data_IF_194510275321
#
_entry.id   IF_194510275321
#
_cell.length_a   1.000
_cell.length_b   1.000
_cell.length_c   1.000
_cell.angle_alpha   90.00
_cell.angle_beta   90.00
_cell.angle_gamma   90.00
#
_symmetry.space_group_name_H-M   'P 1'
#
loop_
_entity.id
_entity.type
_entity.pdbx_description
1 polymer ?
#
# COMPACT_ATOMS: atom_id res chain seq x y z
N UNK A 1 6.00 -139.32 153.90
CA UNK A 1 5.09 -140.87 153.86
C UNK A 1 3.91 -140.81 154.49
N UNK A 2 2.52 -140.77 154.37
CA UNK A 2 2.40 -142.25 154.70
C UNK A 2 1.68 -143.47 153.62
N UNK A 3 1.69 -144.64 153.63
CA UNK A 3 0.48 -145.97 153.29
C UNK A 3 -0.58 -145.45 152.13
N UNK A 4 0.10 -146.59 151.08
CA UNK A 4 -0.85 -146.98 150.05
C UNK A 4 -2.03 -147.59 150.98
N UNK A 5 -3.18 -147.57 150.65
CA UNK A 5 -4.64 -148.19 151.18
C UNK A 5 -4.86 -149.18 150.17
N UNK A 6 -4.84 -150.99 150.74
CA UNK A 6 -5.22 -151.87 150.51
C UNK A 6 -6.30 -151.78 149.74
N UNK A 7 -6.54 -152.19 148.14
CA UNK A 7 -7.33 -152.93 147.87
C UNK A 7 -8.79 -153.28 148.03
N UNK A 8 -9.74 -153.12 148.61
CA UNK A 8 -11.03 -153.80 148.62
C UNK A 8 -12.23 -154.44 147.14
N UNK A 9 -12.99 -155.82 147.18
CA UNK A 9 -13.22 -156.43 146.29
C UNK A 9 -13.77 -155.54 145.26
N UNK A 10 -14.03 -155.34 143.98
CA UNK A 10 -14.70 -154.66 143.27
C UNK A 10 -16.27 -155.71 142.85
N UNK A 11 -17.20 -155.07 142.77
CA UNK A 11 -18.56 -155.00 142.43
C UNK A 11 -18.41 -155.51 140.57
N UNK A 12 -19.21 -157.12 140.48
CA UNK A 12 -19.33 -157.36 139.36
C UNK A 12 -19.66 -156.21 137.96
N UNK A 13 -18.55 -156.26 136.82
CA UNK A 13 -19.53 -155.03 135.60
C UNK A 13 -20.78 -155.72 135.11
N UNK A 14 -21.04 -154.80 135.11
CA UNK A 14 -22.84 -154.49 133.86
C UNK A 14 -22.97 -154.26 132.73
N UNK A 15 -23.38 -154.99 131.78
CA UNK A 15 -23.98 -154.69 130.57
C UNK A 15 -24.39 -153.27 130.06
N UNK A 16 -23.61 -152.64 128.78
CA UNK A 16 -23.60 -151.34 128.28
C UNK A 16 -25.17 -151.59 127.34
N UNK A 17 -25.92 -152.24 127.23
CA UNK A 17 -26.74 -152.41 126.75
C UNK A 17 -28.22 -151.58 127.06
N UNK A 18 -28.70 -150.67 125.70
CA UNK A 18 -30.12 -150.13 126.53
C UNK A 18 -31.33 -150.80 127.49
N UNK A 19 -30.82 -150.10 128.30
CA UNK A 19 -31.81 -151.29 129.80
C UNK A 19 -31.64 -152.61 130.67
N UNK A 20 -30.48 -152.59 129.96
CA UNK A 20 -30.12 -154.27 130.31
C UNK A 20 -28.69 -154.13 131.91
N UNK A 21 -29.59 -154.80 132.85
CA UNK A 21 -28.96 -154.83 134.00
C UNK A 21 -28.19 -156.09 134.41
N UNK A 22 -28.27 -156.97 133.46
CA UNK A 22 -27.08 -158.06 133.61
C UNK A 22 -25.66 -157.75 133.83
N UNK A 23 -25.26 -158.93 135.11
CA UNK A 23 -23.94 -159.01 134.65
C UNK A 23 -23.11 -159.72 134.03
N UNK A 24 -21.52 -158.98 133.65
CA UNK A 24 -21.38 -159.66 132.10
C UNK A 24 -21.04 -160.69 132.66
N UNK A 25 -20.06 -161.73 131.18
CA UNK A 25 -19.85 -163.04 131.32
C UNK A 25 -18.28 -162.92 131.83
N UNK A 26 -18.43 -163.84 133.02
CA UNK A 26 -16.78 -164.21 133.57
C UNK A 26 -15.67 -163.90 132.29
N UNK A 27 -14.04 -163.67 132.61
CA UNK A 27 -13.51 -164.16 131.73
C UNK A 27 -12.76 -165.52 132.12
N UNK A 28 -12.11 -166.17 130.42
CA UNK A 28 -11.94 -167.44 130.63
C UNK A 28 -10.00 -167.11 131.79
N UNK A 29 -9.76 -167.84 132.44
CA UNK A 29 -8.53 -168.20 133.14
C UNK A 29 -7.66 -169.51 132.77
N UNK A 30 -6.48 -169.04 132.86
CA UNK A 30 -5.57 -170.56 132.96
C UNK A 30 -5.18 -171.49 133.93
N UNK A 31 -4.76 -172.39 133.78
CA UNK A 31 -4.16 -173.61 134.69
C UNK A 31 -3.61 -172.79 136.05
N UNK A 32 -2.81 -171.36 135.73
CA UNK A 32 -1.73 -170.91 136.91
C UNK A 32 -2.61 -169.82 137.39
N UNK A 33 -3.74 -169.65 137.00
CA UNK A 33 -4.67 -168.47 137.28
C UNK A 33 -4.86 -167.16 136.83
N UNK A 34 -4.19 -166.91 135.81
CA UNK A 34 -3.79 -165.89 134.75
C UNK A 34 -4.86 -165.47 134.04
N UNK A 35 -5.59 -164.53 133.51
CA UNK A 35 -6.60 -163.79 132.61
C UNK A 35 -5.83 -164.79 130.89
N UNK A 36 -6.24 -165.48 130.54
CA UNK A 36 -6.36 -165.44 129.13
C UNK A 36 -6.28 -164.14 128.08
N UNK A 37 -5.61 -163.73 127.55
CA UNK A 37 -5.90 -162.23 126.70
C UNK A 37 -6.84 -161.92 126.03
N UNK A 38 -7.68 -161.35 126.24
CA UNK A 38 -8.67 -160.81 125.79
C UNK A 38 -9.17 -159.64 126.12
N UNK A 39 -9.74 -158.45 125.60
CA UNK A 39 -9.97 -157.10 125.64
C UNK A 39 -11.57 -157.64 126.89
N UNK A 40 -11.89 -157.15 127.65
CA UNK A 40 -13.26 -157.26 128.61
C UNK A 40 -14.52 -156.93 127.40
N UNK A 41 -15.74 -157.97 127.85
CA UNK A 41 -17.40 -157.41 126.56
C UNK A 41 -17.77 -156.58 127.70
N UNK A 42 -18.39 -155.77 126.83
CA UNK A 42 -19.14 -154.33 126.98
C UNK A 42 -20.48 -155.03 127.00
N UNK A 43 -20.53 -155.78 126.62
CA UNK A 43 -22.61 -156.61 126.75
C UNK A 43 -22.53 -157.66 126.99
N UNK A 44 -23.72 -158.14 127.72
CA UNK A 44 -23.48 -159.70 128.16
C UNK A 44 -24.37 -160.47 126.81
N UNK A 45 -24.87 -159.92 126.16
CA UNK A 45 -25.29 -160.68 124.30
C UNK A 45 -25.16 -160.04 123.40
N UNK A 46 -24.73 -160.51 122.15
CA UNK A 46 -24.89 -159.74 120.94
C UNK A 46 -26.61 -158.97 120.49
N UNK A 47 -27.09 -159.11 121.15
CA UNK A 47 -28.88 -158.44 121.04
C UNK A 47 -28.44 -157.12 121.61
N UNK A 48 -28.04 -157.24 122.71
CA UNK A 48 -27.25 -155.99 123.47
C UNK A 48 -26.40 -154.81 122.50
N UNK A 49 -25.38 -155.59 122.02
CA UNK A 49 -24.94 -154.81 120.53
C UNK A 49 -25.54 -154.11 119.86
N UNK A 50 -26.01 -154.51 119.00
CA UNK A 50 -27.27 -154.57 118.00
C UNK A 50 -28.34 -153.74 118.10
N UNK A 51 -28.40 -153.62 119.77
CA UNK A 51 -29.66 -152.30 119.91
C UNK A 51 -28.86 -151.08 120.23
N UNK A 52 -27.89 -151.03 121.09
CA UNK A 52 -26.78 -149.75 121.33
C UNK A 52 -26.57 -149.21 119.84
N UNK A 53 -25.94 -150.18 118.55
CA UNK A 53 -26.20 -149.69 117.21
C UNK A 53 -26.95 -149.08 116.75
N UNK A 54 -28.71 -149.43 117.24
CA UNK A 54 -29.31 -149.09 115.84
C UNK A 54 -29.90 -147.76 116.92
N UNK A 55 -29.99 -147.52 118.35
CA UNK A 55 -30.09 -146.33 118.69
C UNK A 55 -29.02 -145.17 118.19
N UNK A 56 -28.12 -145.45 118.01
CA UNK A 56 -26.55 -144.32 117.61
C UNK A 56 -26.99 -143.97 116.31
N UNK A 57 -27.57 -145.08 115.90
CA UNK A 57 -27.59 -145.52 113.82
C UNK A 57 -28.83 -143.76 113.99
N UNK A 58 -30.24 -143.87 114.42
CA UNK A 58 -31.41 -143.48 114.70
C UNK A 58 -31.28 -142.02 115.08
N UNK A 59 -30.36 -141.69 116.11
CA UNK A 59 -30.11 -140.14 116.52
C UNK A 59 -29.66 -139.52 115.56
N UNK A 60 -28.65 -139.80 114.64
CA UNK A 60 -27.74 -138.92 113.86
C UNK A 60 -28.21 -139.08 112.40
N UNK A 61 -29.65 -139.48 111.91
CA UNK A 61 -30.49 -139.48 111.14
C UNK A 61 -31.06 -137.84 110.41
N UNK A 62 -31.79 -137.75 111.09
CA UNK A 62 -32.10 -136.01 110.82
C UNK A 62 -31.61 -135.01 110.92
N UNK A 63 -30.23 -134.72 111.37
CA UNK A 63 -29.36 -133.79 111.47
C UNK A 63 -28.51 -134.18 109.91
N UNK A 64 -28.36 -134.98 109.05
CA UNK A 64 -27.93 -135.20 107.97
C UNK A 64 -28.61 -134.28 106.65
N UNK A 65 -30.30 -134.82 106.94
CA UNK A 65 -31.65 -134.44 106.11
C UNK A 65 -31.14 -132.92 105.72
N UNK A 66 -31.31 -132.14 107.06
CA UNK A 66 -31.21 -130.99 107.33
C UNK A 66 -30.14 -130.03 106.32
N UNK A 67 -29.23 -130.45 106.59
CA UNK A 67 -27.96 -129.73 105.89
C UNK A 67 -27.84 -129.83 104.23
N UNK A 68 -28.94 -131.04 104.01
CA UNK A 68 -28.26 -131.51 102.53
C UNK A 68 -29.78 -130.13 101.84
N UNK A 69 -30.64 -129.89 102.56
CA UNK A 69 -32.16 -129.51 102.37
C UNK A 69 -31.81 -127.91 102.32
N UNK A 70 -31.08 -127.40 102.97
CA UNK A 70 -30.34 -125.82 103.32
C UNK A 70 -29.58 -125.63 101.79
N UNK A 71 -28.64 -126.46 101.37
CA UNK A 71 -28.06 -126.69 100.42
C UNK A 71 -28.15 -126.12 99.22
N UNK A 72 -29.43 -127.01 99.20
CA UNK A 72 -30.55 -126.86 97.73
C UNK A 72 -30.87 -126.05 97.32
N UNK A 73 -31.81 -125.28 98.33
CA UNK A 73 -32.45 -123.86 98.31
C UNK A 73 -31.54 -122.95 98.33
N UNK A 74 -30.06 -122.51 98.99
CA UNK A 74 -29.25 -121.19 98.57
C UNK A 74 -28.84 -121.67 96.88
N UNK A 75 -28.61 -122.95 96.59
CA UNK A 75 -28.01 -122.89 95.07
C UNK A 75 -29.33 -122.80 94.16
N UNK A 76 -30.71 -122.76 94.45
CA UNK A 76 -31.60 -122.25 93.58
C UNK A 76 -31.79 -120.49 93.89
N UNK A 77 -31.43 -120.61 94.46
CA UNK A 77 -31.67 -118.63 95.06
C UNK A 77 -30.85 -117.87 93.87
N UNK A 78 -29.59 -118.78 94.12
CA UNK A 78 -28.64 -118.23 93.52
C UNK A 78 -29.06 -118.19 91.80
N UNK A 79 -29.25 -119.11 91.03
CA UNK A 79 -29.72 -120.03 90.02
C UNK A 79 -31.24 -118.61 89.35
N UNK A 80 -32.06 -118.11 90.44
CA UNK A 80 -33.15 -116.86 89.70
C UNK A 80 -32.84 -116.32 90.14
N UNK A 81 -31.99 -115.67 91.03
CA UNK A 81 -30.93 -114.34 91.07
C UNK A 81 -29.89 -113.62 89.60
N UNK A 82 -29.68 -115.17 89.16
CA UNK A 82 -28.77 -114.57 87.94
C UNK A 82 -29.88 -114.37 86.28
N UNK A 83 -30.81 -114.83 86.45
CA UNK A 83 -31.74 -114.59 85.14
C UNK A 83 -31.86 -113.40 84.98
N UNK A 84 -32.25 -112.58 85.23
CA UNK A 84 -32.52 -110.98 85.19
C UNK A 84 -31.10 -110.42 84.43
N UNK A 85 -29.91 -111.08 85.40
CA UNK A 85 -28.57 -110.06 84.70
C UNK A 85 -28.66 -110.89 83.41
N UNK A 86 -28.89 -111.91 83.01
CA UNK A 86 -28.57 -112.45 81.78
C UNK A 86 -29.36 -112.16 80.46
N UNK A 87 -30.66 -111.52 81.28
CA UNK A 87 -31.82 -111.03 79.95
C UNK A 87 -31.42 -109.57 79.57
N UNK A 88 -30.69 -108.89 80.68
CA UNK A 88 -30.15 -107.20 80.75
C UNK A 88 -29.09 -107.33 79.82
N UNK A 89 -27.97 -108.64 79.64
CA UNK A 89 -26.84 -108.66 78.92
C UNK A 89 -27.45 -108.87 77.05
N UNK A 90 -28.40 -109.21 77.06
CA UNK A 90 -29.32 -109.95 75.86
C UNK A 90 -29.67 -108.79 75.04
N UNK A 91 -30.44 -107.82 76.12
CA UNK A 91 -31.41 -106.72 75.69
C UNK A 91 -30.45 -105.42 75.43
N UNK A 92 -29.03 -105.44 76.31
CA UNK A 92 -28.05 -104.67 75.67
C UNK A 92 -27.69 -104.74 74.40
N UNK A 93 -27.12 -106.08 74.30
CA UNK A 93 -26.94 -106.54 72.76
C UNK A 93 -27.54 -106.10 71.45
N UNK A 94 -28.73 -106.37 71.89
CA UNK A 94 -30.07 -106.26 71.20
C UNK A 94 -29.78 -104.78 71.09
N UNK A 95 -29.83 -103.55 71.61
CA UNK A 95 -30.14 -102.46 71.46
C UNK A 95 -28.68 -101.93 70.54
N UNK A 96 -27.30 -102.46 70.51
CA UNK A 96 -26.09 -102.38 70.10
C UNK A 96 -26.28 -102.64 68.51
N UNK A 97 -26.96 -103.84 68.54
CA UNK A 97 -27.32 -104.15 67.10
C UNK A 97 -28.13 -103.46 66.23
N UNK A 98 -29.18 -103.05 66.82
CA UNK A 98 -30.07 -101.88 66.15
C UNK A 98 -29.51 -100.28 65.76
N UNK A 99 -28.88 -100.44 66.81
CA UNK A 99 -28.32 -98.60 66.55
C UNK A 99 -26.64 -98.78 65.47
N UNK A 100 -25.76 -99.58 65.27
CA UNK A 100 -24.94 -100.22 64.63
C UNK A 100 -25.77 -100.32 63.32
N UNK A 101 -26.86 -101.02 62.88
CA UNK A 101 -27.35 -100.92 61.72
C UNK A 101 -28.54 -99.73 61.24
N UNK A 102 -29.25 -99.11 62.17
CA UNK A 102 -28.81 -97.76 62.11
C UNK A 102 -28.07 -96.50 61.74
N UNK A 103 -27.14 -96.81 62.41
CA UNK A 103 -26.04 -96.35 61.78
C UNK A 103 -25.28 -96.38 60.60
N UNK A 104 -25.17 -97.57 60.08
CA UNK A 104 -24.76 -98.22 58.52
C UNK A 104 -25.68 -97.53 57.77
N UNK A 105 -27.38 -97.54 58.01
CA UNK A 105 -28.12 -97.66 57.21
C UNK A 105 -27.83 -96.27 56.59
N UNK A 106 -28.11 -95.20 57.81
CA UNK A 106 -27.98 -93.63 57.19
C UNK A 106 -26.54 -92.96 56.74
N UNK A 107 -25.84 -93.95 56.63
CA UNK A 107 -24.39 -93.48 56.24
C UNK A 107 -24.57 -93.83 54.50
N UNK A 108 -24.92 -95.00 54.42
CA UNK A 108 -25.51 -95.65 53.42
C UNK A 108 -26.52 -94.49 52.15
N UNK A 109 -27.65 -94.27 53.43
CA UNK A 109 -28.20 -93.02 52.54
C UNK A 109 -27.27 -91.38 52.05
N UNK A 110 -26.37 -91.40 53.17
CA UNK A 110 -25.64 -90.33 52.89
C UNK A 110 -24.96 -90.19 51.98
N UNK A 111 -24.28 -91.54 51.51
CA UNK A 111 -23.41 -91.84 50.49
C UNK A 111 -23.91 -92.20 48.75
N UNK A 112 -25.37 -92.07 48.91
CA UNK A 112 -25.80 -92.06 47.78
C UNK A 112 -26.57 -90.82 47.18
N UNK A 113 -27.22 -90.24 48.27
CA UNK A 113 -27.38 -88.20 48.23
C UNK A 113 -25.94 -87.97 47.79
N UNK A 114 -24.93 -87.94 48.07
CA UNK A 114 -23.38 -87.45 47.56
C UNK A 114 -23.15 -87.80 46.36
N UNK A 115 -23.33 -89.22 46.06
CA UNK A 115 -23.11 -89.78 44.71
C UNK A 115 -23.97 -89.00 43.64
N UNK A 116 -25.46 -88.58 43.89
CA UNK A 116 -26.85 -88.54 43.09
C UNK A 116 -26.22 -86.19 43.19
N UNK A 117 -25.60 -85.74 43.93
CA UNK A 117 -24.95 -84.49 43.82
C UNK A 117 -24.22 -84.17 42.85
N UNK A 118 -23.04 -85.17 43.10
CA UNK A 118 -21.89 -85.48 41.95
C UNK A 118 -22.37 -85.31 40.63
N UNK A 119 -23.18 -86.26 40.43
CA UNK A 119 -23.62 -85.98 38.85
C UNK A 119 -24.79 -85.36 38.82
N UNK A 120 -25.28 -84.57 39.17
CA UNK A 120 -25.79 -83.96 39.10
C UNK A 120 -24.80 -82.22 38.92
N UNK A 121 -23.78 -82.24 39.81
CA UNK A 121 -23.30 -80.97 39.57
C UNK A 121 -22.23 -81.21 38.18
N UNK A 122 -21.38 -82.34 38.11
CA UNK A 122 -21.32 -83.17 36.44
C UNK A 122 -22.00 -82.54 35.45
N UNK A 123 -23.21 -82.79 35.69
CA UNK A 123 -24.69 -82.23 34.51
C UNK A 123 -24.62 -81.40 34.40
N UNK A 124 -24.37 -80.12 35.02
CA UNK A 124 -24.46 -78.81 35.57
C UNK A 124 -23.19 -78.05 34.54
N UNK A 125 -22.24 -78.70 34.92
CA UNK A 125 -20.80 -77.99 34.62
C UNK A 125 -20.71 -78.52 33.13
N UNK A 126 -21.23 -79.54 32.19
CA UNK A 126 -21.13 -79.89 30.80
C UNK A 126 -21.99 -78.91 30.31
N UNK A 127 -23.11 -79.07 30.55
CA UNK A 127 -24.09 -77.90 29.62
C UNK A 127 -23.75 -76.71 29.69
N UNK A 128 -23.07 -76.40 31.01
CA UNK A 128 -22.53 -74.28 31.07
C UNK A 128 -20.94 -74.72 30.05
N UNK A 129 -20.44 -75.65 30.08
CA UNK A 129 -18.87 -75.85 29.06
C UNK A 129 -19.64 -75.58 27.32
N UNK A 130 -20.95 -76.16 27.18
CA UNK A 130 -21.21 -76.27 25.74
C UNK A 130 -22.12 -75.14 25.38
N UNK A 131 -22.95 -74.48 26.41
CA UNK A 131 -22.84 -73.04 26.43
C UNK A 131 -21.95 -72.26 26.04
N UNK A 132 -21.12 -72.30 26.69
CA UNK A 132 -19.94 -71.19 26.69
C UNK A 132 -19.21 -71.39 25.17
N UNK A 133 -18.98 -72.88 24.74
CA UNK A 133 -18.23 -73.32 23.41
C UNK A 133 -19.33 -72.53 22.39
N UNK A 134 -20.90 -72.54 22.45
CA UNK A 134 -21.65 -72.28 21.70
C UNK A 134 -21.35 -70.27 21.55
N UNK A 135 -21.12 -69.68 22.78
CA UNK A 135 -21.63 -68.28 22.98
C UNK A 135 -20.14 -67.46 22.25
N UNK A 136 -19.37 -68.70 22.64
CA UNK A 136 -17.70 -68.13 21.73
C UNK A 136 -17.98 -67.87 20.25
N UNK A 137 -18.61 -69.12 19.69
CA UNK A 137 -18.43 -69.73 18.29
C UNK A 137 -19.58 -68.45 17.66
N UNK A 138 -20.85 -68.12 18.32
CA UNK A 138 -21.46 -67.10 18.36
C UNK A 138 -20.90 -65.50 18.53
N UNK A 139 -20.44 -65.29 18.85
CA UNK A 139 -19.29 -64.04 19.43
C UNK A 139 -18.79 -63.97 18.24
N UNK A 140 -17.40 -65.22 17.48
CA UNK A 140 -16.59 -65.04 16.98
C UNK A 140 -17.60 -65.06 15.61
N UNK A 141 -18.34 -65.77 14.92
CA UNK A 141 -19.04 -65.70 13.57
C UNK A 141 -20.10 -63.97 13.45
N UNK A 142 -20.42 -63.48 14.96
CA UNK A 142 -20.98 -62.29 15.00
C UNK A 142 -19.81 -61.00 14.83
N UNK A 143 -18.76 -61.30 15.28
CA UNK A 143 -17.32 -60.74 14.78
C UNK A 143 -16.57 -60.36 13.53
N UNK A 144 -17.12 -61.54 12.50
CA UNK A 144 -16.70 -62.01 11.40
C UNK A 144 -17.67 -61.22 10.85
N UNK A 145 -18.72 -61.24 10.85
CA UNK A 145 -19.87 -60.50 9.77
C UNK A 145 -20.01 -59.21 10.00
N UNK A 146 -19.38 -58.87 11.44
CA UNK A 146 -19.09 -57.55 11.54
C UNK A 146 -18.42 -56.41 11.04
N UNK A 147 -17.16 -57.24 11.23
CA UNK A 147 -15.90 -57.04 10.28
C UNK A 147 -16.31 -57.05 8.64
N UNK A 148 -16.86 -57.87 8.01
CA UNK A 148 -17.21 -58.04 6.63
C UNK A 148 -18.41 -56.80 6.12
N UNK A 149 -18.87 -56.35 7.35
CA UNK A 149 -19.86 -55.39 6.96
C UNK A 149 -19.34 -53.99 6.92
N UNK A 150 -18.04 -53.74 7.88
CA UNK A 150 -17.58 -52.61 8.62
C UNK A 150 -16.46 -52.46 7.31
N UNK A 151 -15.84 -53.66 6.38
CA UNK A 151 -14.94 -53.36 5.37
C UNK A 151 -15.74 -53.20 3.86
N UNK A 152 -17.13 -53.61 3.74
CA UNK A 152 -17.92 -53.47 3.09
C UNK A 152 -18.56 -51.65 2.95
N UNK A 153 -19.27 -51.67 3.98
CA UNK A 153 -18.90 -50.05 4.49
C UNK A 153 -18.23 -48.98 4.32
N UNK A 154 -16.64 -49.39 4.36
CA UNK A 154 -15.52 -48.77 4.40
C UNK A 154 -15.40 -48.45 2.78
N UNK A 155 -15.13 -49.80 2.07
CA UNK A 155 -15.31 -49.86 0.84
C UNK A 155 -16.22 -49.27 -0.07
N UNK A 156 -16.82 -49.06 0.32
CA UNK A 156 -18.27 -48.44 -0.18
C UNK A 156 -18.21 -46.64 0.27
N UNK A 157 -17.50 -46.40 0.93
CA UNK A 157 -17.51 -44.90 1.59
C UNK A 157 -15.89 -44.57 0.83
N UNK A 158 -15.18 -45.35 0.80
CA UNK A 158 -13.64 -45.27 -0.13
C UNK A 158 -14.63 -44.75 -1.58
N UNK A 159 -15.50 -45.78 -2.21
CA UNK A 159 -15.65 -45.44 -3.53
C UNK A 159 -16.35 -44.65 -3.63
N UNK A 160 -17.16 -44.09 -2.57
CA UNK A 160 -17.78 -42.40 -3.21
C UNK A 160 -17.00 -41.41 -2.93
N UNK A 161 -16.17 -41.41 -2.08
CA UNK A 161 -14.67 -40.67 -1.47
C UNK A 161 -13.83 -40.28 -2.74
N UNK A 162 -13.62 -41.74 -3.42
CA UNK A 162 -12.78 -41.43 -4.98
C UNK A 162 -13.88 -40.70 -6.27
N UNK A 163 -15.37 -41.39 -5.68
CA UNK A 163 -16.38 -40.50 -6.92
C UNK A 163 -16.11 -39.08 -6.71
N UNK A 164 -16.20 -38.64 -5.26
CA UNK A 164 -16.36 -37.21 -5.04
C UNK A 164 -15.07 -36.71 -4.88
N UNK A 165 -14.02 -37.33 -4.89
CA UNK A 165 -12.49 -36.59 -5.58
C UNK A 165 -12.16 -36.28 -6.91
N UNK A 166 -12.48 -37.47 -7.87
CA UNK A 166 -12.51 -37.45 -8.82
C UNK A 166 -13.36 -36.17 -9.87
N UNK A 167 -15.07 -36.06 -9.07
CA UNK A 167 -15.54 -35.02 -9.12
C UNK A 167 -14.91 -32.94 -9.20
N UNK A 168 -14.43 -33.52 -7.86
CA UNK A 168 -14.10 -32.38 -7.35
C UNK A 168 -12.34 -31.88 -8.12
N UNK A 169 -11.75 -32.95 -8.36
CA UNK A 169 -10.43 -32.82 -9.39
C UNK A 169 -11.00 -31.90 -10.60
N UNK A 170 -12.42 -32.70 -11.27
CA UNK A 170 -12.66 -32.08 -12.59
C UNK A 170 -13.07 -30.76 -12.72
N UNK A 171 -13.57 -30.20 -11.09
CA UNK A 171 -14.23 -28.92 -11.03
C UNK A 171 -13.06 -28.43 -10.91
N UNK A 172 -12.30 -28.66 -10.50
CA UNK A 172 -10.65 -28.13 -10.15
C UNK A 172 -10.13 -27.48 -11.57
N UNK A 173 -10.28 -28.67 -12.44
CA UNK A 173 -9.39 -28.25 -13.64
C UNK A 173 -10.57 -27.33 -14.85
N UNK A 174 -11.46 -27.84 -14.66
CA UNK A 174 -13.01 -26.51 -15.64
C UNK A 174 -12.33 -24.96 -14.50
N UNK A 175 -12.21 -25.55 -13.55
CA UNK A 175 -12.28 -23.87 -13.18
C UNK A 175 -10.87 -23.48 -13.17
N UNK A 176 -9.72 -23.66 -13.38
CA UNK A 176 -8.37 -23.70 -13.80
C UNK A 176 -7.80 -23.18 -15.16
N UNK A 177 -9.18 -24.23 -16.12
CA UNK A 177 -9.27 -24.19 -17.79
C UNK A 177 -10.31 -22.48 -18.03
N UNK A 178 -11.07 -22.42 -17.26
CA UNK A 178 -11.66 -20.61 -17.27
C UNK A 178 -11.15 -19.79 -16.96
N UNK A 179 -10.44 -20.02 -15.76
CA UNK A 179 -9.36 -18.73 -15.25
C UNK A 179 -8.49 -18.81 -16.29
N UNK A 180 -7.84 -20.07 -16.83
CA UNK A 180 -6.53 -19.70 -18.19
C UNK A 180 -7.31 -18.88 -19.14
N UNK A 181 -8.42 -18.96 -19.78
CA UNK A 181 -9.55 -18.94 -20.53
C UNK A 181 -9.65 -17.23 -20.50
N UNK A 182 -10.20 -16.45 -19.32
CA UNK A 182 -10.05 -15.43 -18.80
C UNK A 182 -8.66 -14.65 -18.56
N UNK A 183 -7.59 -14.96 -18.34
CA UNK A 183 -6.48 -14.45 -18.24
C UNK A 183 -5.91 -14.29 -19.72
N UNK A 184 -6.18 -15.30 -20.83
CA UNK A 184 -5.67 -15.36 -22.03
C UNK A 184 -6.67 -13.95 -23.10
N UNK A 185 -8.19 -13.74 -22.24
CA UNK A 185 -9.30 -12.82 -22.96
C UNK A 185 -8.33 -11.46 -22.42
N UNK A 186 -8.41 -11.41 -21.20
CA UNK A 186 -7.96 -10.38 -20.29
C UNK A 186 -6.12 -9.71 -21.36
N UNK A 187 -5.60 -10.72 -21.74
CA UNK A 187 -4.08 -10.40 -22.34
C UNK A 187 -4.31 -10.16 -23.48
N UNK A 188 -5.37 -10.64 -24.29
CA UNK A 188 -5.92 -9.89 -25.54
C UNK A 188 -6.24 -8.48 -25.18
N UNK A 189 -6.96 -8.43 -24.45
CA UNK A 189 -7.47 -7.12 -23.96
C UNK A 189 -6.98 -5.78 -23.51
N UNK A 190 -5.68 -6.45 -23.29
CA UNK A 190 -4.66 -5.56 -22.33
C UNK A 190 -3.30 -5.07 -23.98
N UNK A 191 -3.42 -6.08 -24.73
CA UNK A 191 -2.94 -5.85 -25.77
C UNK A 191 -3.50 -5.03 -26.63
N UNK A 192 -4.61 -4.97 -27.10
CA UNK A 192 -5.46 -4.43 -27.63
C UNK A 192 -5.42 -2.78 -27.26
N UNK A 193 -5.84 -2.75 -25.97
CA UNK A 193 -5.74 -1.51 -25.17
C UNK A 193 -4.36 -0.91 -25.74
N UNK A 194 -3.11 -1.54 -25.10
CA UNK A 194 -1.89 -0.98 -25.49
C UNK A 194 -1.62 -0.75 -26.90
N UNK A 195 -2.08 -0.84 -28.32
CA UNK A 195 -2.07 -0.89 -29.42
C UNK A 195 -2.52 0.53 -29.67
N UNK A 196 -4.06 0.45 -29.14
CA UNK A 196 -4.97 1.63 -29.50
C UNK A 196 -4.20 2.94 -28.87
N UNK A 197 -3.23 2.64 -27.21
CA UNK A 197 -2.73 3.85 -26.49
C UNK A 197 -1.16 4.17 -27.88
N UNK A 198 -1.04 3.40 -28.33
CA UNK A 198 0.32 3.51 -29.42
C UNK A 198 0.35 4.11 -30.48
N UNK A 199 -0.81 3.87 -30.93
CA UNK A 199 -1.61 4.50 -32.32
C UNK A 199 -1.88 6.12 -31.84
N UNK A 200 -2.53 6.22 -30.70
CA UNK A 200 -3.24 7.53 -30.34
C UNK A 200 -1.53 7.94 -30.23
N UNK A 201 -0.84 7.88 -29.87
CA UNK A 201 0.64 8.42 -29.19
C UNK A 201 1.20 8.79 -30.24
N UNK A 202 1.48 7.86 -31.35
CA UNK A 202 1.92 8.51 -32.73
C UNK A 202 1.01 9.55 -33.66
N UNK A 203 -0.52 9.29 -33.55
CA UNK A 203 -1.12 10.31 -34.22
C UNK A 203 -0.59 11.57 -33.45
N UNK A 204 -0.71 11.65 -32.18
CA UNK A 204 -0.37 13.05 -31.26
C UNK A 204 1.07 13.61 -31.58
N UNK A 205 2.20 12.62 -31.66
CA UNK A 205 3.24 12.93 -32.04
C UNK A 205 3.52 13.30 -33.97
N UNK A 206 2.65 12.47 -34.69
CA UNK A 206 2.46 13.03 -36.26
C UNK A 206 1.96 14.44 -36.38
N UNK A 207 0.93 14.64 -35.27
CA UNK A 207 0.46 15.87 -35.47
C UNK A 207 1.44 17.45 -35.02
N UNK A 208 1.99 16.96 -33.88
CA UNK A 208 2.76 17.83 -33.33
C UNK A 208 4.21 18.05 -34.03
N UNK A 209 4.82 17.15 -34.66
CA UNK A 209 5.76 17.12 -36.51
C UNK A 209 4.95 18.19 -37.07
N UNK A 210 3.85 18.17 -37.54
CA UNK A 210 2.93 18.62 -38.30
C UNK A 210 2.66 20.77 -38.28
N UNK A 211 2.70 20.79 -37.03
CA UNK A 211 2.47 21.72 -36.43
C UNK A 211 3.77 22.38 -35.74
N UNK A 212 4.47 21.84 -35.84
CA UNK A 212 5.99 22.47 -35.73
C UNK A 212 6.68 22.80 -36.69
N UNK A 213 6.32 22.15 -38.10
CA UNK A 213 6.53 22.35 -39.31
C UNK A 213 6.21 23.28 -39.73
N UNK A 214 4.63 23.94 -39.72
CA UNK A 214 3.80 24.63 -40.37
C UNK A 214 4.41 25.96 -39.18
N UNK A 215 4.95 26.23 -37.79
CA UNK A 215 5.57 26.99 -37.19
C UNK A 215 6.57 27.74 -38.00
N UNK A 216 7.40 26.19 -38.11
CA UNK A 216 8.79 27.07 -39.14
C UNK A 216 8.26 27.22 -40.09
N UNK A 217 7.50 26.79 -41.21
CA UNK A 217 7.48 27.55 -42.04
C UNK A 217 6.81 29.51 -42.13
N UNK A 218 5.73 29.01 -41.15
CA UNK A 218 5.38 30.40 -40.90
C UNK A 218 6.65 31.81 -40.60
N UNK A 219 7.42 31.11 -39.61
CA UNK A 219 8.37 32.01 -39.29
C UNK A 219 9.36 32.37 -40.57
N UNK A 220 9.70 31.61 -41.37
CA UNK A 220 10.10 31.33 -42.77
C UNK A 220 9.93 32.54 -43.78
N UNK A 221 8.48 32.47 -43.79
CA UNK A 221 7.33 33.66 -44.48
C UNK A 221 7.58 35.02 -43.23
N UNK A 222 7.75 34.93 -42.63
CA UNK A 222 7.85 36.43 -41.72
C UNK A 222 8.82 36.97 -41.78
N UNK A 223 10.01 35.89 -41.81
CA UNK A 223 11.60 36.77 -42.02
C UNK A 223 11.31 36.95 -43.22
N UNK A 224 11.00 36.34 -44.80
CA UNK A 224 11.16 36.27 -45.98
C UNK A 224 10.61 37.84 -46.05
N UNK A 225 9.17 37.96 -45.63
CA UNK A 225 8.67 39.65 -45.40
C UNK A 225 9.16 40.74 -44.81
N UNK A 226 9.51 40.30 -43.64
CA UNK A 226 10.82 41.23 -42.56
C UNK A 226 11.71 42.19 -43.84
N UNK A 227 12.47 40.63 -43.99
CA UNK A 227 13.60 41.09 -45.51
C UNK A 227 13.20 42.04 -46.40
N UNK A 228 11.95 41.66 -46.97
CA UNK A 228 11.43 42.00 -48.74
C UNK A 228 10.93 43.59 -48.39
N UNK A 229 10.17 44.00 -46.49
CA UNK A 229 10.05 45.09 -46.40
C UNK A 229 11.10 46.27 -46.15
N UNK A 230 12.27 45.39 -45.17
CA UNK A 230 13.45 46.43 -45.09
C UNK A 230 14.26 46.52 -46.73
N UNK A 231 14.28 45.88 -47.45
CA UNK A 231 14.73 45.85 -48.58
C UNK A 231 13.90 46.97 -49.72
N UNK A 232 12.77 47.16 -49.38
CA UNK A 232 12.49 47.70 -50.03
C UNK A 232 12.13 49.59 -49.04
N UNK A 233 12.39 49.67 -48.16
CA UNK A 233 12.68 50.58 -46.79
C UNK A 233 13.82 51.29 -47.49
N UNK A 234 14.90 50.34 -47.82
CA UNK A 234 16.32 50.89 -48.22
C UNK A 234 16.25 51.45 -49.39
N UNK A 235 15.55 50.70 -50.40
CA UNK A 235 15.62 51.51 -52.07
C UNK A 235 14.80 52.69 -51.81
N UNK A 236 13.72 52.91 -50.77
CA UNK A 236 12.56 54.07 -50.93
C UNK A 236 13.73 55.59 -49.86
N UNK A 237 14.30 54.83 -49.02
CA UNK A 237 15.51 56.00 -48.43
C UNK A 237 16.69 56.31 -49.26
N UNK A 238 17.31 55.59 -50.07
CA UNK A 238 18.06 56.02 -51.22
C UNK A 238 17.49 56.85 -52.17
N UNK A 239 16.48 56.79 -52.75
CA UNK A 239 15.39 57.64 -53.41
C UNK A 239 15.79 58.83 -52.79
N UNK A 240 15.00 58.74 -51.65
CA UNK A 240 15.21 60.10 -51.38
C UNK A 240 15.72 60.74 -51.06
N UNK A 241 17.21 60.38 -50.52
CA UNK A 241 18.31 60.79 -50.45
C UNK A 241 18.99 61.36 -51.70
N UNK A 242 18.57 60.50 -52.77
CA UNK A 242 18.91 60.91 -54.59
C UNK A 242 18.12 62.25 -54.54
N UNK A 243 16.71 62.24 -54.45
CA UNK A 243 15.94 63.32 -54.65
C UNK A 243 16.35 64.48 -53.98
N UNK A 244 16.69 64.54 -52.69
CA UNK A 244 17.00 65.29 -51.59
C UNK A 244 18.53 66.38 -51.76
N UNK A 245 19.53 65.38 -52.59
CA UNK A 245 20.34 65.49 -53.55
C UNK A 245 20.46 66.54 -54.98
N UNK A 246 18.93 66.48 -55.50
CA UNK A 246 18.92 67.07 -56.43
C UNK A 246 18.23 68.12 -56.35
N UNK A 247 17.61 67.98 -55.81
CA UNK A 247 16.69 69.46 -55.07
C UNK A 247 17.86 70.72 -54.22
N UNK A 248 18.54 70.13 -53.46
CA UNK A 248 19.96 70.84 -53.14
C UNK A 248 20.63 71.77 -54.14
N UNK A 249 21.05 70.78 -54.83
CA UNK A 249 21.53 70.97 -56.20
C UNK A 249 20.94 72.51 -57.37
N UNK A 250 19.57 71.90 -57.42
CA UNK A 250 19.04 72.69 -57.80
C UNK A 250 18.84 74.29 -57.08
N UNK A 251 18.65 74.36 -55.55
CA UNK A 251 18.43 75.27 -54.50
C UNK A 251 20.01 75.98 -54.91
N UNK A 252 21.15 75.27 -54.92
CA UNK A 252 22.46 75.98 -55.04
C UNK A 252 22.65 76.59 -56.38
N UNK A 253 22.36 76.00 -57.60
CA UNK A 253 21.86 76.57 -58.94
C UNK A 253 21.58 77.63 -58.77
N UNK A 254 19.70 77.57 -58.07
CA UNK A 254 19.12 79.18 -58.66
C UNK A 254 19.61 80.15 -57.06
N UNK A 255 20.17 79.72 -56.50
CA UNK A 255 21.10 81.13 -55.77
C UNK A 255 22.42 81.69 -56.25
N UNK A 256 23.07 80.83 -56.86
CA UNK A 256 24.28 81.41 -58.15
C UNK A 256 23.64 81.99 -59.40
N UNK A 257 22.14 81.66 -59.49
CA UNK A 257 22.00 82.70 -60.71
C UNK A 257 21.03 83.67 -60.30
N UNK A 258 20.82 83.64 -59.17
CA UNK A 258 20.09 85.14 -58.30
C UNK A 258 21.44 86.12 -58.10
N UNK A 259 22.35 84.97 -57.84
CA UNK A 259 23.95 86.02 -57.38
C UNK A 259 23.86 86.71 -58.96
N UNK A 260 24.21 86.31 -59.82
CA UNK A 260 24.45 86.96 -60.80
C UNK A 260 23.85 87.53 -61.34
N UNK A 261 22.09 87.45 -61.54
CA UNK A 261 21.40 88.47 -62.15
C UNK A 261 21.22 89.69 -60.74
N UNK A 262 21.21 89.75 -59.91
CA UNK A 262 21.78 90.62 -58.55
C UNK A 262 23.05 91.42 -59.25
N UNK A 263 23.83 90.82 -59.58
CA UNK A 263 25.21 91.73 -60.41
C UNK A 263 24.74 92.36 -61.63
N UNK A 264 24.42 91.55 -62.04
CA UNK A 264 24.19 92.09 -63.84
C UNK A 264 22.77 93.88 -63.28
N UNK A 265 22.24 93.45 -62.55
CA UNK A 265 21.38 94.45 -62.13
C UNK A 265 21.96 95.79 -61.09
N UNK A 266 22.58 95.67 -60.40
CA UNK A 266 23.91 96.20 -59.96
C UNK A 266 24.93 97.28 -61.43
N UNK A 267 25.30 96.09 -62.42
CA UNK A 267 26.04 96.83 -63.26
C UNK A 267 25.30 97.50 -64.34
N UNK A 268 24.09 97.28 -64.15
CA UNK A 268 22.41 97.70 -65.24
C UNK A 268 22.23 99.03 -64.66
N UNK A 269 22.36 99.05 -63.40
CA UNK A 269 22.24 100.47 -62.29
C UNK A 269 23.33 101.30 -62.55
N UNK A 270 24.12 100.94 -62.09
CA UNK A 270 25.51 101.76 -62.52
C UNK A 270 25.62 102.29 -63.77
N UNK A 271 25.67 101.95 -64.77
CA UNK A 271 25.64 101.98 -66.19
C UNK A 271 24.95 102.81 -66.41
N UNK A 272 23.44 102.70 -66.03
CA UNK A 272 22.38 104.20 -66.16
C UNK A 272 22.69 105.45 -65.25
N UNK A 273 23.95 105.47 -64.43
CA UNK A 273 23.58 106.37 -63.51
C UNK A 273 25.28 107.02 -63.99
N UNK A 274 26.07 106.55 -64.41
CA UNK A 274 26.96 107.00 -65.26
C UNK A 274 26.67 107.52 -66.60
N UNK A 275 26.01 106.92 -67.36
CA UNK A 275 25.00 107.63 -68.38
C UNK A 275 24.46 108.83 -68.26
N UNK A 276 23.51 108.72 -67.26
CA UNK A 276 22.79 110.30 -66.55
C UNK A 276 23.85 111.39 -65.87
N UNK A 277 24.69 110.61 -65.03
CA UNK A 277 26.28 111.50 -64.93
C UNK A 277 26.82 112.38 -66.21
N UNK A 278 27.00 111.45 -67.52
CA UNK A 278 27.33 112.34 -68.94
C UNK A 278 26.80 113.08 -69.16
N UNK A 279 25.44 112.76 -69.23
CA UNK A 279 24.48 113.49 -69.49
C UNK A 279 24.10 114.72 -69.26
N UNK A 280 24.17 114.84 -68.08
CA UNK A 280 24.41 116.03 -66.98
C UNK A 280 25.71 116.98 -67.40
N UNK A 281 26.75 116.38 -67.11
CA UNK A 281 27.76 117.08 -67.50
C UNK A 281 27.80 117.60 -69.29
N UNK A 282 27.37 117.04 -69.99
CA UNK A 282 27.16 117.15 -71.54
C UNK A 282 26.09 118.53 -71.49
N UNK A 283 25.23 118.72 -70.11
CA UNK A 283 23.95 119.29 -70.71
C UNK A 283 24.47 120.71 -69.74
N UNK A 284 25.46 120.26 -68.68
CA UNK A 284 26.07 121.80 -68.48
C UNK A 284 27.03 122.46 -69.31
N UNK A 285 27.96 121.49 -70.13
CA UNK A 285 28.94 121.76 -70.56
C UNK A 285 28.61 122.47 -72.17
N UNK A 286 27.36 122.29 -72.68
CA UNK A 286 26.12 122.89 -73.57
C UNK A 286 25.86 123.92 -73.25
N UNK A 287 25.15 124.30 -72.20
CA UNK A 287 24.84 125.63 -71.36
C UNK A 287 26.11 126.23 -71.18
N UNK A 288 26.87 126.36 -71.32
CA UNK A 288 28.35 127.20 -70.91
C UNK A 288 28.81 127.33 -72.65
N UNK A 289 28.87 126.64 -73.62
CA UNK A 289 28.93 126.67 -74.79
C UNK A 289 27.98 127.98 -75.33
N UNK A 290 26.71 127.83 -74.75
CA UNK A 290 25.33 128.49 -75.32
C UNK A 290 25.65 129.94 -75.16
N UNK A 291 26.24 129.81 -73.78
CA UNK A 291 26.64 131.05 -73.03
C UNK A 291 27.93 131.56 -73.49
N UNK A 292 28.86 131.10 -73.86
CA UNK A 292 30.00 131.37 -74.68
C UNK A 292 29.52 132.05 -75.65
N UNK A 293 28.79 131.74 -76.64
CA UNK A 293 28.19 131.80 -77.80
C UNK A 293 27.25 133.45 -78.15
N UNK A 294 26.77 133.26 -76.61
CA UNK A 294 25.92 134.07 -76.62
C UNK A 294 26.46 135.55 -76.25
N UNK A 295 27.94 135.32 -75.57
CA UNK A 295 28.49 136.33 -74.84
C UNK A 295 29.50 136.51 -76.02
N UNK A 296 29.39 135.69 -76.97
CA UNK A 296 30.42 136.01 -78.59
C UNK A 296 29.49 137.26 -79.52
N UNK A 297 28.43 136.95 -79.46
CA UNK A 297 27.46 137.20 -80.12
C UNK A 297 27.39 138.63 -79.92
N UNK A 298 26.87 138.97 -78.21
CA UNK A 298 26.64 140.34 -77.22
C UNK A 298 27.67 141.07 -77.80
N UNK A 299 29.01 140.49 -77.72
CA UNK A 299 30.62 141.00 -78.43
C UNK A 299 30.58 141.87 -79.30
N UNK A 300 30.16 141.09 -80.50
CA UNK A 300 30.16 140.99 -81.85
C UNK A 300 28.81 142.28 -82.29
N UNK A 301 27.48 142.23 -81.15
CA UNK A 301 26.61 142.82 -81.88
C UNK A 301 27.08 144.61 -81.11
N UNK A 302 27.85 144.36 -80.24
CA UNK A 302 28.28 145.82 -79.72
C UNK A 302 29.25 146.63 -80.28
N UNK A 303 30.25 145.48 -81.05
CA UNK A 303 31.60 145.79 -82.01
C UNK A 303 30.76 146.61 -82.96
N UNK A 304 29.27 145.65 -83.79
CA UNK A 304 28.82 146.50 -84.74
C UNK A 304 28.29 147.80 -84.92
N UNK A 305 27.94 147.49 -83.36
CA UNK A 305 27.16 149.03 -82.92
C UNK A 305 27.99 150.07 -82.79
N UNK A 306 29.58 149.67 -82.44
CA UNK A 306 30.44 150.61 -82.26
C UNK A 306 30.99 151.12 -83.33
N UNK A 307 31.23 150.05 -84.53
CA UNK A 307 31.75 150.43 -85.88
C UNK A 307 30.57 151.16 -86.68
N UNK A 308 28.87 150.96 -86.26
CA UNK A 308 28.12 151.89 -86.72
C UNK A 308 28.05 153.85 -86.58
N UNK A 309 28.54 153.53 -85.54
CA UNK A 309 28.91 155.05 -84.39
C UNK A 309 29.90 155.55 -84.94
N UNK A 310 31.21 155.17 -85.37
CA UNK A 310 32.66 155.24 -85.65
C UNK A 310 32.15 155.43 -87.47
N UNK A 311 31.23 155.00 -88.08
CA UNK A 311 31.27 155.15 -89.37
C UNK A 311 29.83 156.22 -89.83
N UNK A 312 28.67 156.90 -88.51
CA UNK A 312 28.34 157.75 -88.08
C UNK A 312 29.06 159.12 -88.12
N UNK A 313 29.80 159.26 -87.07
CA UNK A 313 30.57 160.33 -86.85
C UNK A 313 32.16 160.41 -87.87
N UNK A 314 32.63 158.96 -88.81
CA UNK A 314 33.14 159.21 -90.04
C UNK A 314 32.21 159.98 -90.88
N UNK A 315 30.77 160.46 -91.49
CA UNK A 315 29.85 160.62 -91.80
C UNK A 315 29.81 162.65 -91.56
N UNK A 316 29.73 162.35 -90.33
CA UNK A 316 29.98 163.79 -89.85
C UNK A 316 30.95 164.54 -90.25
N UNK A 317 32.39 164.17 -90.09
CA UNK A 317 33.19 164.18 -90.44
C UNK A 317 33.60 164.33 -91.71
N UNK A 318 33.35 163.82 -92.42
CA UNK A 318 32.97 163.99 -94.14
C UNK A 318 31.69 164.80 -94.66
N UNK A 319 31.02 164.95 -94.01
CA UNK A 319 30.00 166.31 -94.32
C UNK A 319 30.60 167.94 -93.88
N UNK A 320 31.26 167.45 -92.49
CA UNK A 320 32.05 168.87 -92.31
C UNK A 320 33.02 169.26 -93.18
N UNK A 321 33.86 168.18 -93.69
CA UNK A 321 34.91 168.66 -94.57
C UNK A 321 34.15 168.56 -96.18
N UNK A 322 33.34 168.50 -96.11
CA UNK A 322 32.44 168.55 -97.72
C UNK A 322 31.84 170.07 -97.60
N UNK A 323 31.24 170.43 -96.37
CA UNK A 323 30.59 171.88 -96.10
C UNK A 323 31.76 172.83 -96.28
N UNK A 324 33.39 172.60 -95.34
CA UNK A 324 34.39 173.65 -95.48
C UNK A 324 34.90 173.38 -96.89
N UNK A 325 35.13 172.73 -97.69
CA UNK A 325 35.08 172.19 -99.11
C UNK A 325 34.43 173.38 -99.87
N UNK A 326 32.95 173.28 -99.58
CA UNK A 326 31.75 174.05 -100.61
C UNK A 326 31.98 175.80 -99.80
N UNK A 327 32.47 175.47 -98.41
CA UNK A 327 32.93 177.15 -97.75
C UNK A 327 34.01 177.83 -98.43
N UNK A 328 35.29 176.74 -98.79
CA UNK A 328 36.26 177.24 -99.79
C UNK A 328 36.19 177.75 -101.16
N UNK A 329 34.90 177.13 -102.06
CA UNK A 329 34.40 177.15 -103.21
C UNK A 329 34.08 178.24 -103.51
N UNK A 330 33.07 178.99 -102.42
CA UNK A 330 32.07 180.09 -102.37
C UNK A 330 33.28 181.06 -102.47
N UNK A 331 34.15 181.25 -101.97
CA UNK A 331 34.86 182.03 -101.22
C UNK A 331 36.10 182.02 -102.75
N UNK A 332 36.52 181.27 -103.24
CA UNK A 332 37.29 181.62 -104.33
C UNK A 332 36.17 182.08 -105.59
N UNK A 333 35.09 181.71 -105.65
CA UNK A 333 34.29 182.47 -106.89
C UNK A 333 33.31 183.57 -106.23
N UNK A 334 33.59 183.86 -105.03
CA UNK A 334 33.63 185.65 -104.84
C UNK A 334 34.45 186.13 -104.92
N UNK A 335 36.22 185.57 -104.82
CA UNK A 335 37.15 186.46 -105.26
C UNK A 335 37.33 186.70 -106.73
N UNK A 336 36.54 185.90 -108.00
CA UNK A 336 36.55 185.83 -108.92
C UNK A 336 35.62 187.10 -109.37
N UNK A 337 34.59 186.61 -108.92
CA UNK A 337 33.71 188.11 -109.40
C UNK A 337 34.24 189.60 -108.28
N UNK A 338 34.71 189.79 -107.61
CA UNK A 338 35.49 191.13 -107.28
C UNK A 338 36.65 191.64 -108.27
N UNK A 339 37.41 190.16 -109.04
CA UNK A 339 37.92 190.38 -109.90
C UNK A 339 37.66 190.61 -111.07
N UNK A 340 36.44 190.72 -111.33
CA UNK A 340 35.06 191.23 -112.84
C UNK A 340 35.03 192.40 -112.57
N UNK A 341 34.72 193.14 -111.38
CA UNK A 341 33.96 194.31 -110.78
C UNK A 341 35.73 194.93 -111.08
N UNK A 342 36.38 194.97 -110.51
CA UNK A 342 37.55 195.81 -110.63
C UNK A 342 38.11 195.85 -112.29
N UNK A 343 38.08 194.58 -112.79
CA UNK A 343 38.06 194.93 -114.40
C UNK A 343 37.18 195.98 -115.10
N UNK A 344 35.52 195.99 -114.78
CA UNK A 344 34.96 196.51 -115.59
C UNK A 344 35.28 198.52 -114.67
N UNK A 345 35.44 198.38 -113.62
CA UNK A 345 35.77 200.01 -113.44
C UNK A 345 36.98 200.45 -114.05
N UNK A 346 37.99 199.32 -114.13
CA UNK A 346 39.28 200.15 -114.83
C UNK A 346 38.63 200.63 -116.62
N UNK A 347 37.63 199.75 -117.27
CA UNK A 347 37.07 199.47 -118.58
C UNK A 347 36.12 201.20 -118.71
N UNK A 348 35.50 201.22 -117.56
CA UNK A 348 35.00 202.83 -117.56
C UNK A 348 35.76 203.89 -117.25
N UNK A 349 36.73 204.13 -116.70
CA UNK A 349 37.78 205.00 -116.53
C UNK A 349 38.52 205.14 -117.80
N UNK A 350 39.27 204.21 -118.89
CA UNK A 350 39.24 204.01 -120.08
C UNK A 350 38.23 204.95 -121.28
N UNK A 351 37.41 204.79 -121.04
CA UNK A 351 36.34 205.30 -121.59
C UNK A 351 35.69 207.27 -121.77
N UNK A 352 36.57 207.76 -120.98
CA UNK A 352 36.19 209.24 -120.38
C UNK A 352 37.26 210.05 -120.90
N UNK A 353 38.44 209.22 -121.29
CA UNK A 353 39.60 210.43 -121.91
C UNK A 353 40.23 210.73 -123.05
N UNK A 354 39.55 209.94 -124.21
CA UNK A 354 39.93 210.89 -125.30
C UNK A 354 38.72 210.66 -127.10
N UNK A 355 38.05 211.61 -127.32
CA UNK A 355 38.77 211.88 -128.70
C UNK A 355 37.42 213.17 -128.99
N UNK A 356 38.22 214.33 -129.68
CA UNK A 356 38.03 215.47 -130.16
C UNK A 356 37.37 215.56 -131.81
N UNK A 357 36.98 216.43 -132.05
CA UNK A 357 36.58 216.51 -133.71
C UNK A 357 36.03 215.83 -134.77
N UNK A 358 34.65 215.65 -135.19
CA UNK A 358 33.76 216.72 -135.69
C UNK A 358 33.38 215.82 -137.49
N UNK A 359 32.27 215.63 -138.02
CA UNK A 359 30.96 216.67 -137.99
C UNK A 359 30.31 215.54 -139.00
N UNK A 360 28.53 216.09 -138.98
CA UNK A 360 27.82 215.87 -139.85
C UNK A 360 27.48 214.76 -140.79
N UNK A 361 26.19 214.13 -141.01
CA UNK A 361 24.92 214.44 -140.56
C UNK A 361 23.75 213.73 -141.11
N UNK A 362 22.57 213.52 -140.91
CA UNK A 362 21.04 212.95 -141.29
C UNK A 362 20.74 211.68 -141.42
N UNK A 363 19.90 211.27 -141.47
CA UNK A 363 18.57 211.67 -141.23
C UNK A 363 17.38 210.87 -140.44
N UNK A 364 16.72 210.52 -139.32
CA UNK A 364 15.36 210.60 -139.35
C UNK A 364 14.94 210.95 -137.70
#
# INVERSE_FOLDING_TARGET
MPAAPEAAPAAPPHCEGPECTNPLPLPALDAEGRRLGGRPAKYCSASCRIAAHRLRTARNAPALGEAVARAQDLAETLLQAGRPWQAALHALSAQLDELTSGAVGQLAAANEAAEEARAAAAAAEQRASTAERERRQALQAAREQRQAREQADADAEAAQDAERQALKALADEKGARARAESAADAAIAAREELAERLQRTDEALAAARAETAALRQAGESARARAEAHAAQQAQRITELERALAEHDGQLAAARTELVRLAEQQRAATGRAEQAQDEARQLRIELAEARQAAEQRRDTAEARIEQLRTDLEQARKQGAEQQSALAAERAAHDAAREQLADLRAQRDRLQQAGAYDTATTEQKE
#
